data_IF_880618489822
#
_entry.id   IF_880618489822
#
_cell.length_a   1.000
_cell.length_b   1.000
_cell.length_c   1.000
_cell.angle_alpha   90.00
_cell.angle_beta   90.00
_cell.angle_gamma   90.00
#
_symmetry.space_group_name_H-M   'P 1'
#
loop_
_entity.id
_entity.type
_entity.pdbx_description
1 polymer ?
#
# COMPACT_ATOMS: atom_id res chain seq x y z
N UNK A 1 -29.51 -75.62 17.84
CA UNK A 1 -29.72 -74.18 17.16
C UNK A 1 -30.35 -74.63 15.74
N UNK A 2 -31.37 -74.61 14.59
CA UNK A 2 -31.19 -74.68 13.64
C UNK A 2 -30.42 -74.60 12.49
N UNK A 3 -29.76 -75.21 11.29
CA UNK A 3 -28.79 -74.55 10.34
C UNK A 3 -29.23 -73.51 9.68
N UNK A 4 -30.85 -73.09 9.74
CA UNK A 4 -31.08 -71.68 9.18
C UNK A 4 -31.41 -70.91 10.00
N UNK A 5 -31.26 -70.54 11.00
CA UNK A 5 -30.98 -69.83 12.26
C UNK A 5 -29.43 -68.93 12.00
N UNK A 6 -28.59 -69.58 11.84
CA UNK A 6 -27.15 -69.42 11.40
C UNK A 6 -26.74 -68.54 9.92
N UNK A 7 -27.50 -69.22 9.38
CA UNK A 7 -27.67 -68.64 8.04
C UNK A 7 -28.03 -67.17 7.80
N UNK A 8 -29.29 -67.11 8.39
CA UNK A 8 -29.99 -65.80 8.82
C UNK A 8 -29.05 -64.76 9.90
N UNK A 9 -28.65 -65.36 10.93
CA UNK A 9 -27.87 -64.41 11.16
C UNK A 9 -26.74 -64.01 10.86
N UNK A 10 -26.02 -64.91 9.74
CA UNK A 10 -24.82 -64.29 9.04
C UNK A 10 -25.22 -63.63 7.92
N UNK A 11 -26.41 -63.38 7.31
CA UNK A 11 -26.78 -62.79 6.04
C UNK A 11 -27.05 -61.33 7.22
N UNK A 12 -27.79 -60.99 8.05
CA UNK A 12 -27.95 -59.94 9.30
C UNK A 12 -26.19 -59.36 9.32
N UNK A 13 -25.67 -60.20 9.80
CA UNK A 13 -23.79 -60.15 9.89
C UNK A 13 -23.35 -59.39 8.49
N UNK A 14 -23.66 -59.55 7.58
CA UNK A 14 -23.06 -59.06 6.21
C UNK A 14 -23.84 -57.63 5.94
N UNK A 15 -25.05 -57.33 5.83
CA UNK A 15 -25.82 -56.47 5.59
C UNK A 15 -25.80 -55.38 6.53
N UNK A 16 -24.83 -55.76 7.73
CA UNK A 16 -24.42 -54.49 8.81
C UNK A 16 -22.90 -54.06 8.51
N UNK A 17 -21.99 -54.91 7.78
CA UNK A 17 -21.07 -54.39 7.19
C UNK A 17 -20.41 -53.33 6.00
N UNK A 18 -21.91 -53.23 5.08
CA UNK A 18 -22.35 -52.52 4.19
C UNK A 18 -22.81 -51.08 4.24
N UNK A 19 -22.52 -50.67 5.40
CA UNK A 19 -23.73 -49.46 5.96
C UNK A 19 -22.22 -48.57 6.28
N UNK A 20 -21.33 -48.89 6.58
CA UNK A 20 -19.71 -48.05 6.46
C UNK A 20 -18.75 -47.75 5.29
N UNK A 21 -19.67 -47.02 4.45
CA UNK A 21 -18.75 -46.00 3.77
C UNK A 21 -18.65 -44.96 3.87
N UNK A 22 -19.34 -44.30 5.22
CA UNK A 22 -19.07 -42.63 5.27
C UNK A 22 -18.28 -42.32 6.07
N UNK A 23 -17.34 -43.15 6.63
CA UNK A 23 -16.11 -42.70 7.87
C UNK A 23 -15.07 -41.77 7.50
N UNK A 24 -15.12 -41.51 6.19
CA UNK A 24 -14.25 -40.25 5.83
C UNK A 24 -14.47 -38.94 5.93
N UNK A 25 -16.20 -38.79 5.86
CA UNK A 25 -16.66 -37.55 6.16
C UNK A 25 -17.15 -37.30 7.25
N UNK A 26 -17.29 -37.99 7.89
CA UNK A 26 -17.04 -37.59 9.89
C UNK A 26 -16.26 -36.68 10.10
N UNK A 27 -15.30 -36.66 9.74
CA UNK A 27 -14.00 -35.76 10.12
C UNK A 27 -13.85 -34.60 9.39
N UNK A 28 -14.60 -34.26 8.10
CA UNK A 28 -14.63 -32.87 7.34
C UNK A 28 -15.19 -32.28 8.31
N UNK A 29 -14.83 -31.53 8.79
CA UNK A 29 -15.89 -30.38 9.41
C UNK A 29 -16.81 -29.85 8.35
N UNK A 30 -18.41 -29.74 8.50
CA UNK A 30 -18.59 -29.05 7.02
C UNK A 30 -18.53 -27.77 6.65
N UNK A 31 -18.29 -26.57 7.77
CA UNK A 31 -17.48 -25.23 8.34
C UNK A 31 -16.08 -25.14 7.79
N UNK A 32 -15.04 -25.88 8.12
CA UNK A 32 -13.22 -25.91 7.57
C UNK A 32 -13.88 -25.47 5.54
N UNK A 33 -13.43 -24.61 5.28
CA UNK A 33 -13.04 -24.08 4.33
C UNK A 33 -11.63 -25.28 3.81
N UNK A 34 -11.88 -26.34 2.64
CA UNK A 34 -11.03 -27.07 2.27
C UNK A 34 -9.92 -26.46 1.27
N UNK A 35 -9.17 -26.98 1.33
CA UNK A 35 -7.45 -25.93 0.69
C UNK A 35 -8.39 -25.41 -0.77
N UNK A 36 -9.24 -26.49 -1.53
CA UNK A 36 -9.99 -26.34 -2.59
C UNK A 36 -10.69 -25.49 -3.11
N UNK A 37 -11.78 -25.11 -1.66
CA UNK A 37 -12.62 -24.20 -1.42
C UNK A 37 -12.12 -22.30 -1.93
N UNK A 38 -10.58 -22.55 -1.47
CA UNK A 38 -9.79 -20.87 -1.35
C UNK A 38 -9.71 -20.61 -2.57
N UNK A 39 -10.50 -19.41 -2.84
CA UNK A 39 -9.93 -18.43 -4.20
C UNK A 39 -8.61 -18.12 -3.86
N UNK A 40 -7.95 -17.74 -5.13
CA UNK A 40 -6.68 -17.19 -5.11
C UNK A 40 -6.98 -15.13 -4.84
N UNK A 41 -7.93 -15.35 -5.48
CA UNK A 41 -8.25 -13.88 -5.75
C UNK A 41 -8.82 -12.93 -3.78
N UNK A 42 -9.06 -14.30 -3.66
CA UNK A 42 -9.31 -13.75 -1.72
C UNK A 42 -8.68 -13.53 -1.28
N UNK A 43 -7.47 -14.07 -1.12
CA UNK A 43 -5.85 -14.13 -0.58
C UNK A 43 -4.97 -12.48 -1.69
N UNK A 44 -5.49 -12.34 -2.22
CA UNK A 44 -5.35 -11.35 -3.03
C UNK A 44 -5.61 -10.18 -2.38
N UNK A 45 -6.96 -10.04 -2.84
CA UNK A 45 -7.64 -8.69 -2.15
C UNK A 45 -7.53 -8.69 -0.55
N UNK A 46 -7.03 -10.04 0.57
CA UNK A 46 -6.75 -9.83 1.88
C UNK A 46 -5.79 -9.30 2.22
N UNK A 47 -4.52 -9.92 0.74
CA UNK A 47 -3.46 -9.01 1.09
C UNK A 47 -2.94 -7.73 0.54
N UNK A 48 -3.43 -7.29 -0.28
CA UNK A 48 -3.93 -5.86 -0.35
C UNK A 48 -4.44 -4.88 0.88
N UNK A 49 -5.92 -5.51 1.75
CA UNK A 49 -6.25 -4.53 2.08
C UNK A 49 -5.41 -4.14 3.57
N UNK A 50 -5.37 -5.78 3.70
CA UNK A 50 -4.33 -5.59 5.33
C UNK A 50 -3.52 -4.41 4.91
N UNK A 51 -2.56 -4.57 4.09
CA UNK A 51 -1.51 -3.57 4.23
C UNK A 51 -1.78 -2.02 4.02
N UNK A 52 -3.03 -1.63 3.58
CA UNK A 52 -3.57 -0.53 4.04
C UNK A 52 -3.26 -0.20 5.36
N UNK A 53 -3.61 -0.62 6.65
CA UNK A 53 -3.01 -0.63 7.75
C UNK A 53 -4.14 -0.57 8.81
N UNK A 54 -4.57 -1.28 9.28
CA UNK A 54 -5.85 -0.74 10.39
C UNK A 54 -5.54 -0.28 11.63
N UNK A 55 -6.56 0.96 12.11
CA UNK A 55 -6.13 2.01 12.73
C UNK A 55 -5.02 1.38 14.46
N UNK A 56 -4.77 0.60 14.55
CA UNK A 56 -4.32 -0.04 15.69
C UNK A 56 -2.20 0.29 15.09
N UNK A 57 -2.26 -0.26 14.05
CA UNK A 57 -0.88 -0.29 12.96
C UNK A 57 -0.40 1.09 12.83
N UNK A 58 -1.56 1.30 11.71
CA UNK A 58 -1.37 2.95 11.63
C UNK A 58 -1.21 4.09 12.41
N UNK A 59 -1.48 3.68 13.83
CA UNK A 59 -1.17 4.78 14.67
C UNK A 59 0.09 4.75 14.79
N UNK A 60 1.01 3.68 15.31
CA UNK A 60 1.77 3.31 15.57
C UNK A 60 3.15 3.43 14.76
N UNK A 61 2.90 2.80 13.52
CA UNK A 61 3.77 3.50 12.22
C UNK A 61 3.63 4.58 11.91
N UNK A 62 2.78 5.09 11.63
CA UNK A 62 2.29 6.56 10.68
C UNK A 62 2.67 7.52 11.36
N UNK A 63 0.77 7.60 12.54
CA UNK A 63 1.08 8.90 13.70
C UNK A 63 2.70 8.78 14.38
N UNK A 64 2.70 7.90 15.12
CA UNK A 64 3.36 8.10 16.18
C UNK A 64 5.31 8.17 15.98
N UNK A 65 5.22 6.95 14.81
CA UNK A 65 6.85 7.15 13.85
C UNK A 65 6.29 7.75 12.98
N UNK A 66 6.37 7.76 11.75
CA UNK A 66 6.86 8.40 10.62
C UNK A 66 6.38 10.22 10.33
N UNK A 67 5.30 10.48 10.95
CA UNK A 67 4.99 11.20 10.55
C UNK A 67 5.71 12.18 11.90
N UNK A 68 6.09 11.58 13.25
CA UNK A 68 6.81 12.50 14.22
C UNK A 68 7.92 12.53 13.40
N UNK A 69 9.20 11.43 13.28
CA UNK A 69 10.35 11.81 12.35
C UNK A 69 10.11 12.26 11.44
N UNK A 70 9.20 12.51 10.42
CA UNK A 70 9.15 13.72 9.49
C UNK A 70 8.84 15.46 10.12
N UNK A 71 8.70 15.01 11.32
CA UNK A 71 8.47 16.90 11.69
C UNK A 71 6.94 17.33 11.31
N UNK A 72 6.32 16.38 11.15
CA UNK A 72 4.83 16.73 10.58
C UNK A 72 3.80 16.88 11.90
N UNK A 73 4.11 16.65 13.31
CA UNK A 73 3.49 16.64 14.41
C UNK A 73 4.44 17.65 15.33
N UNK A 74 4.03 18.14 16.82
CA UNK A 74 4.32 18.66 17.59
C UNK A 74 4.80 18.09 18.92
N UNK A 75 4.33 17.11 18.74
CA UNK A 75 4.46 15.94 19.94
C UNK A 75 6.01 15.09 19.61
N UNK A 76 6.28 14.66 20.88
CA UNK A 76 7.74 14.00 21.11
C UNK A 76 8.13 12.61 20.52
N UNK A 77 8.89 12.05 20.06
CA UNK A 77 9.48 10.86 19.54
C UNK A 77 10.27 10.49 19.16
N UNK A 78 10.69 9.84 18.00
CA UNK A 78 12.24 9.45 17.44
C UNK A 78 12.72 10.72 16.79
N UNK A 79 11.87 12.02 16.57
CA UNK A 79 12.67 13.06 16.85
C UNK A 79 12.79 14.48 17.51
N UNK A 80 12.73 13.76 19.06
CA UNK A 80 13.11 13.98 20.00
C UNK A 80 14.25 13.15 20.32
N UNK A 81 14.42 11.85 20.15
CA UNK A 81 15.21 11.11 20.82
C UNK A 81 14.70 9.79 21.44
N UNK A 82 13.32 9.76 21.41
CA UNK A 82 12.39 9.13 22.12
C UNK A 82 12.13 7.86 21.26
N UNK A 83 11.85 6.26 21.59
CA UNK A 83 11.25 5.28 20.68
C UNK A 83 10.51 4.38 21.22
N UNK A 84 9.50 3.49 20.38
CA UNK A 84 9.11 2.35 21.43
C UNK A 84 9.43 1.09 20.21
N UNK A 85 10.15 0.19 20.95
CA UNK A 85 10.84 -1.39 19.96
C UNK A 85 9.37 -2.29 20.17
N UNK A 86 7.95 -1.85 20.66
CA UNK A 86 6.93 -2.47 20.57
C UNK A 86 6.34 -1.67 18.88
N UNK A 87 6.41 -1.05 18.92
CA UNK A 87 5.82 -0.37 17.64
C UNK A 87 6.41 -0.74 16.19
N UNK A 88 7.50 -0.84 16.95
CA UNK A 88 8.63 -1.64 15.38
C UNK A 88 8.33 -2.76 15.37
N UNK A 89 8.28 -3.55 16.74
CA UNK A 89 7.79 -5.15 16.37
C UNK A 89 6.59 -5.48 15.57
N UNK A 90 5.52 -4.27 16.20
CA UNK A 90 4.29 -4.97 15.62
C UNK A 90 4.28 -4.31 13.98
N UNK A 91 4.73 -3.13 13.71
CA UNK A 91 4.59 -3.33 12.25
C UNK A 91 5.48 -4.41 11.89
N UNK A 92 6.46 -4.81 11.85
CA UNK A 92 7.46 -5.91 11.29
C UNK A 92 6.30 -7.11 11.21
N UNK A 93 5.66 -7.58 12.36
CA UNK A 93 4.65 -8.68 12.25
C UNK A 93 3.85 -8.38 11.48
N UNK A 94 3.27 -6.72 11.17
CA UNK A 94 2.60 -6.52 9.84
C UNK A 94 2.45 -6.65 8.95
N UNK A 95 3.85 -6.18 8.43
CA UNK A 95 4.25 -6.46 6.77
C UNK A 95 4.65 -7.63 6.73
N UNK A 96 5.09 -8.63 7.67
CA UNK A 96 5.55 -10.01 7.37
C UNK A 96 4.29 -10.71 6.98
N UNK A 97 3.19 -10.44 7.83
CA UNK A 97 1.86 -11.04 7.73
C UNK A 97 0.97 -10.70 6.43
N UNK A 98 1.41 -9.57 6.08
CA UNK A 98 0.43 -8.96 4.79
C UNK A 98 1.58 -9.86 3.27
N UNK A 99 3.28 -9.92 3.60
CA UNK A 99 3.79 -10.68 2.61
C UNK A 99 3.30 -12.47 2.60
N UNK A 100 3.23 -12.79 3.48
CA UNK A 100 2.80 -14.33 3.96
C UNK A 100 1.15 -14.10 3.06
N UNK A 101 0.37 -13.35 2.96
CA UNK A 101 -0.77 -13.46 2.22
C UNK A 101 -0.74 -13.58 0.88
N UNK A 102 0.68 -12.66 0.42
CA UNK A 102 0.96 -12.93 -0.72
C UNK A 102 1.67 -13.52 -1.36
N UNK A 103 2.42 -14.17 -0.98
CA UNK A 103 2.74 -15.97 -0.45
C UNK A 103 1.97 -16.71 -0.93
N UNK A 104 1.60 -16.72 -0.03
CA UNK A 104 0.43 -17.89 0.00
C UNK A 104 -1.14 -18.13 -1.31
N UNK A 105 -1.00 -16.77 -1.75
CA UNK A 105 -1.90 -16.36 -3.08
C UNK A 105 -1.00 -16.86 -4.26
N UNK A 106 0.28 -16.50 -4.44
CA UNK A 106 1.39 -17.59 -5.32
C UNK A 106 1.63 -18.66 -5.17
N UNK A 107 1.80 -19.23 -4.46
CA UNK A 107 1.51 -20.68 -4.08
C UNK A 107 0.52 -21.42 -4.20
N UNK A 108 -0.82 -20.85 -3.82
CA UNK A 108 -2.21 -21.31 -4.11
C UNK A 108 -2.57 -21.47 -5.73
N UNK A 109 -2.48 -20.37 -6.48
CA UNK A 109 -2.35 -19.98 -7.59
C UNK A 109 -1.57 -21.09 -8.33
N UNK A 110 -0.15 -21.18 -8.44
CA UNK A 110 0.86 -22.45 -8.83
C UNK A 110 0.73 -23.80 -8.58
N UNK A 111 0.13 -24.10 -7.11
CA UNK A 111 -0.64 -25.55 -7.10
C UNK A 111 -1.24 -25.76 -7.80
N UNK A 112 -2.84 -24.98 -8.16
CA UNK A 112 -4.10 -25.14 -8.98
C UNK A 112 -3.53 -25.28 -10.11
N UNK A 113 -2.59 -24.19 -11.09
CA UNK A 113 -2.32 -24.29 -12.63
C UNK A 113 -1.73 -25.79 -12.34
N UNK A 114 -0.64 -26.54 -11.49
CA UNK A 114 0.07 -27.32 -11.61
C UNK A 114 -0.90 -29.04 -11.71
N UNK A 115 -1.78 -28.58 -10.48
CA UNK A 115 -2.79 -29.76 -10.33
C UNK A 115 -3.84 -29.82 -11.76
N UNK A 116 -3.87 -28.40 -12.26
CA UNK A 116 -4.73 -28.02 -13.83
C UNK A 116 -5.97 -29.09 -13.58
N UNK A 117 -6.86 -28.81 -12.55
CA UNK A 117 -8.08 -29.59 -12.13
C UNK A 117 -9.45 -28.35 -12.40
N UNK A 118 -9.00 -27.38 -13.38
CA UNK A 118 -10.06 -26.55 -13.53
C UNK A 118 -11.67 -26.74 -14.35
N UNK A 119 -12.75 -26.59 -13.87
CA UNK A 119 -13.62 -26.92 -14.86
C UNK A 119 -14.28 -25.68 -16.21
N UNK A 120 -13.26 -24.96 -16.29
CA UNK A 120 -13.96 -24.27 -17.65
C UNK A 120 -12.14 -23.31 -17.69
N UNK A 121 -11.78 -23.05 -19.10
CA UNK A 121 -10.91 -22.26 -19.39
C UNK A 121 -10.44 -20.54 -18.67
N UNK A 122 -11.50 -20.25 -18.68
CA UNK A 122 -11.65 -19.26 -17.96
C UNK A 122 -11.10 -18.79 -16.97
N UNK A 123 -11.36 -20.24 -15.90
CA UNK A 123 -10.46 -19.69 -14.26
C UNK A 123 -9.19 -20.31 -14.45
N UNK A 124 -8.82 -21.34 -15.21
CA UNK A 124 -7.22 -21.50 -15.72
C UNK A 124 -6.40 -20.25 -16.21
N UNK A 125 -7.10 -19.34 -17.33
CA UNK A 125 -6.37 -18.23 -17.68
C UNK A 125 -6.46 -17.14 -16.43
N UNK A 126 -7.48 -17.14 -16.21
CA UNK A 126 -7.60 -16.08 -14.65
C UNK A 126 -6.74 -16.61 -13.50
N UNK A 127 -6.55 -17.91 -13.30
CA UNK A 127 -5.50 -18.06 -11.73
C UNK A 127 -4.16 -17.51 -12.78
N UNK A 128 -3.73 -17.78 -14.11
CA UNK A 128 -2.67 -17.71 -14.52
C UNK A 128 -2.30 -16.10 -13.84
N UNK A 129 -3.21 -15.69 -14.21
CA UNK A 129 -3.07 -13.77 -14.65
C UNK A 129 -3.07 -13.75 -12.82
N UNK A 130 -3.41 -13.95 -12.03
CA UNK A 130 -3.98 -13.63 -10.71
C UNK A 130 -2.48 -14.32 -9.63
N UNK A 131 -1.85 -15.32 -10.22
CA UNK A 131 -0.70 -15.58 -9.80
C UNK A 131 0.63 -14.35 -9.68
N UNK A 132 0.45 -13.60 -11.20
CA UNK A 132 1.52 -12.82 -11.64
C UNK A 132 1.09 -11.53 -10.77
N UNK A 133 -0.39 -10.81 -10.68
CA UNK A 133 -1.05 -10.00 -9.66
C UNK A 133 -0.54 -10.12 -8.38
N UNK A 134 -0.27 -11.65 -7.92
CA UNK A 134 -0.19 -11.78 -6.08
C UNK A 134 1.92 -11.42 -6.35
N UNK A 135 2.33 -12.35 -7.40
CA UNK A 135 3.72 -11.71 -7.22
C UNK A 135 4.26 -10.28 -7.43
N UNK A 136 3.34 -9.60 -8.39
CA UNK A 136 3.75 -8.27 -8.15
C UNK A 136 3.38 -7.36 -7.59
N UNK A 137 2.21 -7.84 -6.42
CA UNK A 137 2.28 -7.46 -5.04
C UNK A 137 3.19 -8.09 -3.53
N UNK A 138 3.63 -8.95 -4.09
CA UNK A 138 4.46 -9.59 -3.12
C UNK A 138 5.54 -8.42 -3.21
N UNK A 139 6.15 -8.45 -4.62
CA UNK A 139 7.64 -7.45 -5.02
C UNK A 139 7.32 -6.32 -4.22
N UNK A 140 6.24 -5.79 -3.88
CA UNK A 140 5.76 -4.34 -3.31
C UNK A 140 5.61 -4.59 -1.91
N UNK A 141 5.59 -5.63 -1.46
CA UNK A 141 5.38 -5.72 0.11
C UNK A 141 7.17 -6.11 0.84
N UNK A 142 7.63 -6.70 -0.41
CA UNK A 142 9.28 -6.98 -0.25
C UNK A 142 10.00 -5.53 0.04
N UNK A 143 9.47 -4.57 -1.13
CA UNK A 143 9.83 -3.55 -0.60
C UNK A 143 10.00 -2.58 0.24
N UNK A 144 8.67 -3.10 1.04
CA UNK A 144 8.30 -1.70 2.23
C UNK A 144 8.82 -2.62 2.99
N UNK A 145 9.20 -4.29 3.38
CA UNK A 145 10.26 -4.99 4.39
C UNK A 145 11.47 -4.01 4.28
N UNK A 146 11.98 -3.96 3.21
CA UNK A 146 13.28 -4.39 3.16
C UNK A 146 13.76 -2.27 3.29
N UNK A 147 13.00 -1.66 2.99
CA UNK A 147 13.30 -0.03 3.31
C UNK A 147 12.91 0.13 5.24
N UNK A 148 12.47 -0.64 5.33
CA UNK A 148 11.79 -0.44 6.60
C UNK A 148 13.26 -1.44 7.57
N UNK A 149 13.26 -2.10 7.36
CA UNK A 149 13.87 -3.48 8.19
C UNK A 149 15.18 -3.89 7.64
N UNK A 150 15.41 -3.55 6.01
CA UNK A 150 16.44 -4.16 5.62
C UNK A 150 16.56 -6.10 5.41
N UNK A 151 17.59 -6.57 5.45
CA UNK A 151 17.87 -7.80 4.33
C UNK A 151 16.28 -8.58 5.45
N UNK A 152 15.92 -9.85 4.35
CA UNK A 152 14.75 -10.11 3.96
C UNK A 152 14.77 -11.29 3.47
N UNK A 153 14.22 -12.57 4.22
CA UNK A 153 14.17 -14.04 3.21
C UNK A 153 13.39 -14.29 1.77
N UNK A 154 14.25 -14.30 1.03
CA UNK A 154 13.47 -14.67 -0.08
C UNK A 154 12.25 -15.97 -0.29
N UNK A 155 13.40 -17.06 0.39
CA UNK A 155 12.31 -18.65 0.71
C UNK A 155 11.31 -18.23 2.20
N UNK A 156 10.85 -17.34 1.83
CA UNK A 156 10.22 -16.85 3.53
C UNK A 156 8.55 -18.01 3.69
N UNK A 157 8.24 -17.96 4.72
CA UNK A 157 6.74 -18.78 5.11
C UNK A 157 6.54 -20.38 4.49
N UNK A 158 7.92 -20.86 4.14
CA UNK A 158 7.66 -22.46 4.02
C UNK A 158 7.67 -23.20 4.79
N UNK A 159 7.37 -23.02 6.42
CA UNK A 159 7.56 -23.48 7.52
C UNK A 159 8.73 -23.77 8.22
N UNK A 160 9.70 -23.83 7.42
CA UNK A 160 11.20 -23.79 7.94
C UNK A 160 11.95 -22.32 8.60
N UNK A 161 12.62 -22.34 8.74
CA UNK A 161 13.82 -21.02 9.48
C UNK A 161 14.39 -20.72 8.42
N UNK A 162 14.24 -20.00 7.50
CA UNK A 162 14.69 -19.05 6.10
C UNK A 162 15.64 -18.40 6.48
N UNK A 163 16.84 -18.55 5.51
CA UNK A 163 17.93 -17.57 5.72
C UNK A 163 17.81 -15.98 5.04
N UNK A 164 18.36 -15.64 5.64
CA UNK A 164 18.28 -13.61 5.06
C UNK A 164 19.22 -14.06 4.35
N UNK A 165 18.26 -12.94 2.68
CA UNK A 165 19.15 -12.65 1.72
C UNK A 165 19.38 -10.94 1.76
N UNK A 166 20.74 -10.90 1.67
CA UNK A 166 21.57 -9.25 1.32
C UNK A 166 20.17 -8.58 0.73
N UNK A 167 20.51 -6.93 1.07
CA UNK A 167 19.41 -6.22 0.60
C UNK A 167 19.43 -6.02 -0.57
N UNK A 168 21.15 -5.87 -1.28
CA UNK A 168 20.95 -6.17 -3.12
C UNK A 168 20.42 -7.28 -3.27
N UNK A 169 20.21 -8.76 -3.15
CA UNK A 169 19.66 -9.70 -3.83
C UNK A 169 18.43 -9.42 -3.38
N UNK A 170 17.46 -8.52 -2.62
CA UNK A 170 16.07 -8.86 -2.44
C UNK A 170 15.69 -7.98 -2.97
N UNK A 171 16.39 -6.58 -3.53
CA UNK A 171 16.20 -5.56 -4.65
C UNK A 171 16.33 -6.24 -6.02
N UNK A 172 17.42 -6.93 -6.46
CA UNK A 172 17.63 -7.82 -7.45
C UNK A 172 16.24 -8.81 -7.96
N UNK A 173 16.07 -9.25 -7.28
CA UNK A 173 15.05 -10.48 -7.25
C UNK A 173 13.58 -9.61 -7.06
N UNK A 174 13.30 -8.67 -6.76
CA UNK A 174 12.10 -7.63 -6.75
C UNK A 174 11.74 -6.97 -8.39
N UNK A 175 13.48 -6.78 -8.82
CA UNK A 175 13.11 -6.23 -10.10
C UNK A 175 12.97 -7.13 -11.31
N UNK A 176 13.48 -8.62 -10.67
CA UNK A 176 13.31 -9.55 -11.81
C UNK A 176 12.45 -9.89 -11.71
N UNK A 177 11.48 -10.61 -10.52
CA UNK A 177 10.29 -10.79 -10.56
C UNK A 177 8.98 -9.80 -10.91
N UNK A 178 8.98 -8.49 -10.82
CA UNK A 178 8.25 -7.58 -11.45
C UNK A 178 8.24 -7.54 -12.96
N UNK A 179 9.79 -7.64 -13.83
CA UNK A 179 9.83 -8.10 -14.98
C UNK A 179 9.18 -9.22 -15.65
N UNK A 180 9.22 -10.63 -15.07
CA UNK A 180 8.37 -11.87 -15.24
C UNK A 180 7.14 -11.42 -15.51
N UNK A 181 7.04 -11.38 -14.27
CA UNK A 181 5.33 -11.26 -13.97
C UNK A 181 4.95 -10.05 -14.72
N UNK A 182 5.40 -9.33 -14.98
CA UNK A 182 4.28 -8.45 -16.03
C UNK A 182 4.04 -8.60 -17.45
N UNK A 183 5.35 -9.28 -17.31
CA UNK A 183 5.59 -9.97 -18.78
C UNK A 183 4.51 -11.64 -19.60
N UNK A 184 4.28 -11.70 -18.34
CA UNK A 184 3.23 -13.08 -18.12
C UNK A 184 1.76 -13.04 -17.99
N UNK A 185 1.44 -11.81 -17.73
CA UNK A 185 -0.13 -11.49 -17.41
C UNK A 185 -0.20 -11.50 -19.10
N UNK A 186 -1.80 -12.10 -19.21
CA UNK A 186 -2.39 -12.25 -20.51
C UNK A 186 -3.36 -10.83 -20.15
N UNK A 187 -3.39 -9.53 -21.23
CA UNK A 187 -4.33 -8.70 -21.24
C UNK A 187 -5.27 -9.05 -22.15
N UNK A 188 -5.63 -10.35 -22.84
CA UNK A 188 -7.15 -11.10 -23.42
C UNK A 188 -7.62 -11.31 -22.55
N UNK A 189 -7.35 -12.12 -21.76
CA UNK A 189 -8.06 -12.41 -20.39
C UNK A 189 -8.72 -11.28 -19.65
N UNK A 190 -10.27 -10.72 -19.51
CA UNK A 190 -11.21 -10.13 -18.97
C UNK A 190 -11.78 -10.49 -17.51
N UNK A 191 -11.27 -9.93 -16.61
CA UNK A 191 -11.93 -10.17 -15.00
C UNK A 191 -13.80 -9.97 -15.37
N UNK A 192 -14.40 -10.82 -15.10
CA UNK A 192 -15.47 -10.88 -14.82
C UNK A 192 -16.45 -10.04 -14.05
N UNK A 193 -17.61 -9.65 -14.00
CA UNK A 193 -17.90 -8.85 -12.46
C UNK A 193 -17.57 -9.15 -11.30
N UNK A 194 -18.11 -10.63 -11.22
CA UNK A 194 -17.69 -11.01 -9.60
C UNK A 194 -16.21 -11.31 -9.33
N UNK A 195 -15.49 -11.15 -9.96
CA UNK A 195 -14.25 -11.02 -10.19
C UNK A 195 -13.39 -9.22 -9.61
N UNK A 196 -13.86 -8.57 -10.37
CA UNK A 196 -13.35 -7.31 -9.86
C UNK A 196 -13.78 -7.12 -8.55
N UNK A 197 -14.66 -7.47 -7.71
CA UNK A 197 -14.45 -6.99 -6.42
C UNK A 197 -13.61 -7.29 -5.11
N UNK A 198 -12.28 -7.90 -6.05
CA UNK A 198 -11.59 -8.87 -5.11
C UNK A 198 -10.09 -8.08 -5.66
N UNK A 199 -10.19 -7.65 -5.85
CA UNK A 199 -9.21 -6.22 -6.23
C UNK A 199 -9.40 -5.16 -6.10
N UNK A 200 -9.11 -4.69 -4.98
CA UNK A 200 -9.16 -3.23 -4.27
C UNK A 200 -8.84 -2.36 -4.99
N UNK A 201 -7.70 -2.32 -5.84
CA UNK A 201 -7.00 -1.23 -6.50
C UNK A 201 -7.36 -1.30 -8.48
N UNK A 202 -7.38 -2.00 -8.97
CA UNK A 202 -7.75 -2.07 -10.18
C UNK A 202 -8.83 -3.30 -10.51
N UNK A 203 -9.66 -3.59 -9.98
CA UNK A 203 -10.73 -4.38 -10.55
C UNK A 203 -10.28 -5.87 -10.94
N UNK A 204 -8.96 -6.08 -11.39
CA UNK A 204 -8.36 -7.18 -12.40
C UNK A 204 -8.04 -6.48 -13.62
N UNK A 205 -8.06 -4.98 -13.72
CA UNK A 205 -7.49 -4.54 -14.98
C UNK A 205 -6.09 -4.78 -15.33
N UNK A 206 -5.76 -5.78 -15.73
CA UNK A 206 -4.37 -6.35 -15.83
C UNK A 206 -3.43 -5.47 -16.78
N UNK A 207 -3.79 -4.77 -17.46
CA UNK A 207 -2.97 -3.40 -18.54
C UNK A 207 -2.80 -2.59 -17.50
N UNK A 208 -3.28 -2.44 -16.41
CA UNK A 208 -2.93 -1.53 -14.93
C UNK A 208 -1.99 -2.21 -14.14
N UNK A 209 -1.79 -3.46 -14.01
CA UNK A 209 -0.83 -4.45 -13.34
C UNK A 209 -0.13 -4.43 -13.96
N UNK A 210 0.08 -4.43 -15.14
CA UNK A 210 1.29 -4.21 -16.24
C UNK A 210 2.09 -2.78 -15.95
N UNK A 211 1.13 -1.69 -16.00
CA UNK A 211 1.83 -0.23 -16.20
C UNK A 211 2.14 -0.35 -14.38
N UNK A 212 1.74 -0.67 -13.61
CA UNK A 212 2.07 -0.74 -12.02
C UNK A 212 3.58 -1.53 -12.10
N UNK A 213 3.57 -2.59 -12.52
CA UNK A 213 5.01 -3.66 -12.35
C UNK A 213 6.15 -2.76 -12.88
N UNK A 214 5.86 -2.35 -14.68
CA UNK A 214 7.10 -1.54 -15.11
C UNK A 214 7.33 -0.03 -14.19
N UNK A 215 6.51 0.54 -13.33
CA UNK A 215 6.48 1.71 -12.51
C UNK A 215 7.31 1.49 -11.70
N UNK A 216 6.99 0.60 -10.86
CA UNK A 216 8.21 0.16 -9.43
C UNK A 216 8.93 -0.47 -9.70
N UNK A 217 9.44 -0.97 -10.88
CA UNK A 217 10.83 -1.03 -11.02
C UNK A 217 11.45 0.19 -11.58
N UNK A 218 11.03 0.70 -12.09
CA UNK A 218 11.65 2.37 -12.29
C UNK A 218 12.27 3.01 -10.93
N UNK A 219 11.04 2.98 -9.90
CA UNK A 219 11.49 3.01 -8.72
C UNK A 219 12.16 2.26 -7.51
N UNK A 220 11.98 1.18 -8.28
CA UNK A 220 13.22 0.31 -7.20
C UNK A 220 14.60 0.51 -8.09
N UNK A 221 14.72 0.67 -9.54
CA UNK A 221 15.73 1.04 -9.82
C UNK A 221 16.52 2.51 -9.95
N UNK A 222 16.05 3.34 -9.34
CA UNK A 222 15.98 4.66 -9.06
C UNK A 222 17.13 4.53 -7.57
N UNK A 223 16.29 3.64 -6.72
CA UNK A 223 16.52 3.25 -5.72
C UNK A 223 17.94 2.81 -5.60
N UNK A 224 18.58 1.85 -6.26
CA UNK A 224 19.52 1.18 -6.64
C UNK A 224 20.92 2.70 -7.16
N UNK A 225 20.55 3.96 -7.68
CA UNK A 225 21.37 4.44 -8.11
C UNK A 225 22.65 4.91 -7.90
N UNK A 226 22.65 4.72 -6.66
CA UNK A 226 23.83 5.20 -5.79
C UNK A 226 24.72 4.06 -5.60
N UNK A 227 23.80 2.88 -5.27
CA UNK A 227 24.82 1.25 -4.66
C UNK A 227 24.86 0.80 -5.93
N UNK A 228 24.74 1.04 -7.31
CA UNK A 228 24.96 0.18 -8.25
C UNK A 228 24.04 0.88 -9.46
N UNK A 229 24.66 1.93 -10.27
CA UNK A 229 24.15 3.01 -10.98
C UNK A 229 24.20 2.20 -12.49
N UNK A 230 25.01 1.00 -12.86
CA UNK A 230 25.04 0.52 -13.81
C UNK A 230 23.82 -0.54 -13.85
N UNK A 231 23.54 -1.19 -12.96
CA UNK A 231 22.00 -1.75 -12.67
C UNK A 231 20.81 -1.57 -13.16
N UNK A 232 21.05 -0.11 -12.06
CA UNK A 232 19.91 0.91 -11.97
C UNK A 232 19.54 1.67 -13.18
N UNK A 233 20.44 2.22 -13.98
CA UNK A 233 20.20 2.37 -15.65
C UNK A 233 19.72 1.68 -16.26
N UNK A 234 20.31 0.34 -16.58
CA UNK A 234 19.67 -0.30 -17.27
C UNK A 234 18.12 -1.18 -17.13
N UNK A 235 17.76 -0.87 -16.03
CA UNK A 235 16.47 -1.72 -15.51
C UNK A 235 15.37 -0.20 -15.73
N UNK A 236 15.62 0.94 -15.34
CA UNK A 236 14.99 1.56 -15.60
C UNK A 236 14.80 2.05 -17.23
N UNK A 237 15.49 2.21 -18.04
CA UNK A 237 15.56 2.23 -19.01
C UNK A 237 14.77 1.34 -20.32
N UNK A 238 14.99 -0.10 -19.31
CA UNK A 238 14.16 -1.44 -19.95
C UNK A 238 12.76 -1.33 -19.55
N UNK A 239 12.35 -0.84 -17.98
CA UNK A 239 11.29 -0.56 -17.59
C UNK A 239 10.29 0.40 -18.40
N UNK A 240 10.89 1.88 -18.87
CA UNK A 240 10.35 2.50 -19.36
C UNK A 240 9.84 2.44 -21.09
N UNK A 241 10.46 1.05 -21.57
CA UNK A 241 9.71 0.42 -22.58
C UNK A 241 9.05 0.11 -22.68
N UNK A 242 7.98 -0.46 -21.45
CA UNK A 242 6.98 -1.37 -21.10
C UNK A 242 5.93 -0.07 -21.08
N UNK A 243 4.81 -0.30 -20.91
CA UNK A 243 3.74 0.44 -20.02
C UNK A 243 3.97 0.85 -18.84
N UNK A 244 3.19 2.02 -18.69
CA UNK A 244 4.23 2.22 -17.77
C UNK A 244 2.57 3.48 -17.22
N UNK A 245 2.80 3.67 -15.60
CA UNK A 245 1.75 4.82 -15.53
C UNK A 245 2.40 6.06 -15.67
N UNK A 246 0.71 6.82 -16.42
CA UNK A 246 1.14 8.15 -17.30
C UNK A 246 0.19 9.14 -16.98
N UNK A 247 -1.19 8.76 -16.29
CA UNK A 247 -2.36 9.38 -16.08
C UNK A 247 -2.51 9.32 -14.35
N UNK A 248 -3.41 9.80 -13.87
CA UNK A 248 -3.81 10.01 -12.82
C UNK A 248 -4.86 8.67 -12.32
N UNK A 249 -5.48 8.41 -12.93
CA UNK A 249 -6.42 7.36 -13.09
C UNK A 249 -5.79 5.81 -13.65
N UNK A 250 -5.18 5.94 -14.05
CA UNK A 250 -3.77 4.48 -13.43
C UNK A 250 -3.07 4.18 -12.33
N UNK A 251 -2.94 5.17 -11.65
CA UNK A 251 -2.27 5.30 -10.46
C UNK A 251 -2.77 4.10 -9.39
N UNK A 252 -2.05 3.67 -8.89
CA UNK A 252 -2.37 2.66 -7.82
C UNK A 252 -2.86 3.11 -6.60
N UNK A 253 -4.13 3.04 -6.03
CA UNK A 253 -5.15 3.98 -5.18
C UNK A 253 -5.90 2.48 -4.67
N UNK A 254 -5.96 2.53 -3.35
CA UNK A 254 -7.22 1.43 -2.61
C UNK A 254 -8.16 2.81 -2.07
N UNK A 255 -9.29 2.88 -2.34
CA UNK A 255 -10.16 3.34 -1.81
C UNK A 255 -11.14 3.19 -0.23
N UNK A 256 -10.17 4.66 0.77
CA UNK A 256 -10.64 4.39 2.00
C UNK A 256 -12.46 4.68 2.19
N UNK A 257 -12.66 3.96 3.38
CA UNK A 257 -13.78 4.73 3.86
C UNK A 257 -14.01 4.50 5.28
N UNK A 258 -15.21 4.74 5.49
CA UNK A 258 -15.42 5.02 7.36
C UNK A 258 -15.46 3.98 7.76
N UNK A 259 -14.97 3.85 9.22
CA UNK A 259 -14.82 2.56 9.98
C UNK A 259 -13.66 2.44 10.97
N UNK A 260 -13.22 0.76 11.18
CA UNK A 260 -12.08 0.81 12.13
C UNK A 260 -11.38 -0.58 11.65
N UNK A 261 -11.26 -0.29 10.70
CA UNK A 261 -9.98 -1.81 9.52
C UNK A 261 -9.17 -1.09 8.54
N UNK A 262 -9.32 -1.74 8.35
CA UNK A 262 -7.50 -1.34 7.11
C UNK A 262 -8.27 -0.36 6.22
N UNK A 263 -9.24 -0.26 5.99
CA UNK A 263 -9.70 0.85 4.91
C UNK A 263 -9.94 2.15 5.55
N UNK A 264 -10.04 2.24 6.82
CA UNK A 264 -9.88 3.61 7.37
C UNK A 264 -9.09 4.15 7.42
N UNK A 265 -9.11 5.52 6.68
CA UNK A 265 -8.34 6.43 6.22
C UNK A 265 -6.95 6.94 7.39
N UNK A 266 -5.69 6.77 7.12
CA UNK A 266 -5.40 7.33 8.47
C UNK A 266 -4.99 8.60 8.58
N UNK A 267 -4.86 9.58 6.96
CA UNK A 267 -4.97 11.04 7.12
C UNK A 267 -5.96 11.50 7.32
N UNK A 268 -7.18 11.42 7.39
CA UNK A 268 -8.83 12.05 7.31
C UNK A 268 -8.94 11.78 8.22
N UNK A 269 -8.32 11.10 9.76
CA UNK A 269 -9.00 11.30 11.08
C UNK A 269 -9.25 12.48 11.01
N UNK A 270 -10.08 13.42 11.90
CA UNK A 270 -10.40 14.51 12.56
C UNK A 270 -9.24 15.08 13.45
N UNK A 271 -8.93 14.02 14.45
CA UNK A 271 -7.77 14.27 15.55
C UNK A 271 -6.57 14.23 14.97
N UNK A 272 -6.15 13.93 13.58
CA UNK A 272 -4.84 14.17 13.38
C UNK A 272 -4.74 15.23 11.99
N UNK A 273 -4.52 16.07 12.98
CA UNK A 273 -4.24 17.83 12.06
C UNK A 273 -2.53 17.22 11.31
N UNK A 274 -2.46 17.11 10.21
CA UNK A 274 -1.17 17.10 9.52
C UNK A 274 -0.21 18.57 9.57
N UNK A 275 -0.37 18.85 10.35
CA UNK A 275 1.20 20.48 10.46
C UNK A 275 1.95 20.38 9.22
N UNK A 276 1.85 21.76 8.32
CA UNK A 276 3.52 21.53 7.49
C UNK A 276 4.27 21.71 8.31
N UNK A 277 5.54 20.96 7.61
CA UNK A 277 7.28 21.00 8.83
C UNK A 277 7.65 22.34 8.26
N UNK A 278 8.39 22.96 8.79
CA UNK A 278 9.50 24.09 8.48
C UNK A 278 10.07 23.96 7.38
N UNK A 279 10.61 22.96 7.37
CA UNK A 279 11.29 22.46 6.05
C UNK A 279 10.31 22.69 5.08
N UNK A 280 9.56 22.06 4.82
CA UNK A 280 8.24 22.02 3.78
C UNK A 280 7.82 23.61 3.47
N UNK A 281 7.72 24.46 4.60
CA UNK A 281 7.29 25.96 4.59
C UNK A 281 8.11 26.52 3.68
N UNK A 282 9.74 26.39 4.23
CA UNK A 282 10.84 26.76 4.19
C UNK A 282 10.89 26.51 2.22
N UNK A 283 10.99 25.36 1.83
CA UNK A 283 10.70 24.83 0.67
C UNK A 283 10.27 26.03 -0.03
N UNK A 284 8.48 25.65 0.35
CA UNK A 284 7.82 26.27 -0.47
C UNK A 284 7.84 27.95 -0.83
N UNK A 285 8.05 28.62 0.47
CA UNK A 285 8.55 30.41 0.72
C UNK A 285 9.43 30.62 -0.58
N UNK A 286 10.55 29.96 0.34
CA UNK A 286 11.99 30.12 -0.54
C UNK A 286 12.69 29.44 -1.89
N UNK A 287 12.11 29.00 -2.29
CA UNK A 287 12.08 28.31 -3.41
C UNK A 287 11.53 28.72 -4.47
N UNK A 288 10.28 29.05 -4.18
CA UNK A 288 9.53 29.47 -4.70
C UNK A 288 10.01 30.21 -6.07
N UNK A 289 10.30 30.03 -7.62
CA UNK A 289 10.85 30.91 -8.07
C UNK A 289 9.38 31.38 -9.52
N UNK A 290 7.87 30.82 -9.48
CA UNK A 290 7.09 30.81 -9.80
C UNK A 290 5.99 32.20 -9.07
N UNK A 291 5.79 33.56 -10.08
CA UNK A 291 4.95 34.60 -9.33
C UNK A 291 3.86 33.96 -8.93
N UNK A 292 2.63 34.03 -7.88
CA UNK A 292 1.29 34.05 -7.10
C UNK A 292 0.80 34.26 -8.05
N UNK A 293 0.82 35.47 -8.76
CA UNK A 293 -0.36 35.71 -9.96
C UNK A 293 -0.33 35.37 -11.20
N UNK A 294 1.17 34.53 -11.40
CA UNK A 294 0.45 33.85 -12.86
C UNK A 294 -0.27 32.32 -12.41
N UNK A 295 -0.45 32.17 -10.97
CA UNK A 295 -1.51 31.13 -10.67
C UNK A 295 -2.47 31.66 -10.07
N UNK A 296 -3.11 32.45 -9.88
CA UNK A 296 -4.23 32.13 -9.23
C UNK A 296 -4.90 33.78 -9.70
N UNK A 297 -6.17 33.68 -9.69
CA UNK A 297 -7.25 34.30 -10.24
C UNK A 297 -7.09 35.38 -9.94
N UNK A 298 -7.42 36.84 -10.56
CA UNK A 298 -7.04 38.03 -10.67
C UNK A 298 -7.64 38.54 -9.46
N UNK A 299 -8.38 38.13 -8.69
CA UNK A 299 -9.28 38.46 -7.48
C UNK A 299 -7.88 38.67 -6.25
N UNK A 300 -6.87 37.96 -6.64
CA UNK A 300 -5.93 37.43 -5.33
C UNK A 300 -5.15 38.16 -5.52
N UNK A 301 -5.06 39.26 -6.51
CA UNK A 301 -3.67 40.23 -6.93
C UNK A 301 -3.92 41.49 -5.50
N UNK A 302 -5.05 41.80 -5.14
CA UNK A 302 -4.80 43.00 -3.30
C UNK A 302 -3.91 42.19 -2.80
N UNK A 303 -4.20 40.97 -2.58
CA UNK A 303 -3.82 39.95 -1.31
C UNK A 303 -1.82 39.45 -1.45
N UNK A 304 -1.36 40.05 -3.07
CA UNK A 304 -0.13 39.37 -3.29
C UNK A 304 0.90 40.13 -2.78
N UNK A 305 1.26 39.75 -2.21
CA UNK A 305 2.83 41.22 -1.30
C UNK A 305 4.12 41.85 -2.47
N UNK A 306 4.65 42.75 -2.05
CA UNK A 306 5.96 42.80 -3.35
C UNK A 306 6.89 41.82 -2.67
N UNK A 307 7.96 41.54 -3.98
CA UNK A 307 8.79 40.81 -3.84
C UNK A 307 9.78 40.95 -2.27
N UNK A 308 10.15 40.21 -1.71
CA UNK A 308 11.26 40.13 -0.72
C UNK A 308 10.31 40.64 0.56
N UNK A 309 9.01 40.74 0.64
CA UNK A 309 8.13 41.14 1.67
C UNK A 309 7.61 39.95 2.22
N UNK A 310 7.92 39.58 3.72
CA UNK A 310 7.89 38.32 4.20
C UNK A 310 6.22 38.43 5.06
N UNK A 311 6.09 39.36 5.52
CA UNK A 311 5.22 39.55 6.57
C UNK A 311 5.54 40.59 7.48
N UNK A 312 4.60 40.58 8.72
CA UNK A 312 4.73 41.61 9.92
C UNK A 312 5.61 40.77 10.54
N UNK A 313 6.37 41.17 11.16
CA UNK A 313 7.94 40.82 12.00
C UNK A 313 7.49 41.07 13.55
N UNK A 314 7.34 40.18 14.16
CA UNK A 314 6.96 40.04 16.00
C UNK A 314 7.99 39.69 16.51
N UNK A 315 9.15 40.58 16.54
CA UNK A 315 10.33 39.64 17.60
C UNK A 315 10.32 39.51 18.55
N UNK A 316 9.31 39.92 19.69
CA UNK A 316 8.96 39.61 20.79
C UNK A 316 8.02 38.56 21.45
N UNK A 317 7.30 37.84 20.24
CA UNK A 317 6.37 37.06 20.51
C UNK A 317 6.98 35.28 20.21
N UNK A 318 7.70 35.51 19.45
CA UNK A 318 8.48 34.35 19.14
C UNK A 318 9.98 33.54 19.19
N UNK A 319 10.68 32.73 19.66
CA UNK A 319 11.36 32.30 19.86
C UNK A 319 12.81 32.45 18.80
N UNK A 320 13.78 33.42 18.80
CA UNK A 320 15.37 33.78 17.72
C UNK A 320 16.03 32.53 17.68
N UNK A 321 16.13 31.78 18.23
CA UNK A 321 16.82 30.38 18.40
C UNK A 321 16.39 29.04 17.64
N UNK A 322 16.05 29.76 16.27
CA UNK A 322 16.02 28.54 15.41
C UNK A 322 16.48 28.92 13.66
N UNK A 323 16.43 27.82 12.76
CA UNK A 323 17.34 27.65 11.61
C UNK A 323 16.40 28.64 10.68
N UNK A 324 14.85 28.59 11.40
CA UNK A 324 13.92 28.58 10.20
C UNK A 324 14.23 30.55 9.95
N UNK A 325 14.12 31.07 8.76
CA UNK A 325 14.18 31.96 8.13
C UNK A 325 12.88 33.03 8.40
N UNK A 326 11.67 31.97 8.40
CA UNK A 326 10.83 32.77 8.33
C UNK A 326 9.97 32.93 9.88
N UNK A 327 10.70 33.03 11.09
CA UNK A 327 10.22 33.22 12.62
C UNK A 327 9.99 34.00 12.58
N UNK A 328 8.89 34.50 13.53
CA UNK A 328 8.83 35.56 13.39
C UNK A 328 7.93 36.79 12.54
N UNK A 329 7.85 36.17 11.43
CA UNK A 329 6.93 36.57 10.77
C UNK A 329 5.46 36.32 10.48
N UNK A 330 4.74 37.11 10.57
CA UNK A 330 3.08 36.61 10.81
C UNK A 330 2.54 37.13 8.97
N UNK A 331 2.31 36.46 8.45
CA UNK A 331 2.46 36.36 7.35
C UNK A 331 0.41 36.80 6.81
N UNK A 332 0.88 38.25 6.23
CA UNK A 332 -0.20 39.07 5.90
C UNK A 332 -0.83 39.22 4.77
N UNK A 333 -0.40 38.31 3.71
CA UNK A 333 -0.78 38.20 2.59
C UNK A 333 0.17 36.95 1.90
N UNK A 334 -0.27 36.89 0.19
CA UNK A 334 0.25 35.77 0.00
C UNK A 334 1.39 36.63 -0.69
N UNK A 335 2.69 35.73 -0.81
CA UNK A 335 3.90 35.90 -1.40
C UNK A 335 4.35 36.25 -2.92
N UNK A 336 4.99 37.19 -2.69
CA UNK A 336 5.49 37.02 -4.74
C UNK A 336 5.11 35.99 -5.49
N UNK A 337 6.28 35.52 -4.82
CA UNK A 337 6.85 34.08 -5.28
C UNK A 337 6.48 32.65 -4.71
N UNK A 338 5.94 31.79 -5.17
CA UNK A 338 6.19 30.57 -4.03
C UNK A 338 6.36 29.27 -5.38
N UNK A 339 6.64 28.02 -4.17
CA UNK A 339 6.63 26.89 -5.23
C UNK A 339 4.67 27.03 -5.63
N UNK A 340 4.80 26.12 -7.07
CA UNK A 340 3.53 25.80 -7.58
C UNK A 340 2.88 24.86 -6.88
N UNK A 341 3.69 24.02 -6.14
CA UNK A 341 2.87 23.14 -5.29
C UNK A 341 1.84 22.87 -3.70
N UNK A 342 2.55 24.35 -3.65
CA UNK A 342 1.63 25.35 -2.28
C UNK A 342 0.50 25.35 -2.18
N UNK A 343 -0.18 25.95 -3.58
CA UNK A 343 -1.22 26.13 -3.71
C UNK A 343 -2.65 25.36 -4.73
N UNK A 344 -1.60 23.57 -4.83
CA UNK A 344 -2.35 22.80 -4.71
C UNK A 344 -2.77 21.89 -3.92
N UNK A 345 -1.39 22.15 -2.51
CA UNK A 345 -1.80 21.20 -2.19
C UNK A 345 -2.10 21.67 -0.18
N UNK A 346 -2.46 23.09 -1.00
CA UNK A 346 -2.93 24.10 0.75
C UNK A 346 -4.25 24.78 0.09
N UNK A 347 -5.11 24.79 0.96
CA UNK A 347 -6.26 25.73 0.40
C UNK A 347 -5.55 27.80 1.04
N UNK A 348 -6.10 28.51 0.54
CA UNK A 348 -5.62 29.57 0.81
C UNK A 348 -6.36 30.14 2.05
N UNK A 349 -5.51 30.28 3.20
CA UNK A 349 -6.29 31.22 4.29
C UNK A 349 -7.09 32.40 4.44
N UNK A 350 -8.47 31.94 4.94
CA UNK A 350 -9.48 33.40 4.45
C UNK A 350 -10.42 33.46 3.03
N UNK A 351 -9.44 31.81 2.28
CA UNK A 351 -10.45 32.03 1.13
C UNK A 351 -11.85 31.17 1.54
N UNK A 352 -12.99 31.60 1.60
CA UNK A 352 -13.71 30.74 2.31
C UNK A 352 -14.81 29.46 0.62
N UNK A 353 -14.43 30.57 -0.32
CA UNK A 353 -14.49 30.17 -1.84
C UNK A 353 -13.86 29.10 -2.17
N UNK A 354 -12.72 28.59 -1.84
CA UNK A 354 -12.13 27.85 -2.15
C UNK A 354 -12.82 26.17 -1.86
N UNK A 355 -13.31 25.14 -2.90
CA UNK A 355 -14.23 23.93 -2.54
C UNK A 355 -12.96 23.04 -1.70
N UNK A 356 -11.49 23.41 -1.60
CA UNK A 356 -10.76 22.58 -0.32
C UNK A 356 -10.63 23.26 0.43
N UNK A 357 -11.47 24.59 0.96
CA UNK A 357 -11.39 25.14 2.13
C UNK A 357 -11.28 24.20 3.49
N UNK A 358 -10.84 23.89 4.31
CA UNK A 358 -10.92 23.43 5.33
C UNK A 358 -11.81 24.09 6.39
N UNK A 359 -11.77 25.43 6.44
CA UNK A 359 -12.86 26.43 7.09
C UNK A 359 -13.67 26.86 5.95
N UNK A 360 -15.08 26.46 6.27
CA UNK A 360 -16.31 27.07 5.84
C UNK A 360 -16.65 28.58 5.85
N UNK A 361 -16.26 28.61 6.83
CA UNK A 361 -17.17 30.18 7.39
C UNK A 361 -15.42 30.99 8.63
N UNK A 362 -15.70 32.09 8.59
CA UNK A 362 -15.05 32.79 10.00
C UNK A 362 -15.08 32.32 11.38
N UNK A 363 -16.34 31.75 11.22
CA UNK A 363 -17.14 31.05 12.55
C UNK A 363 -16.59 29.77 12.73
N UNK A 364 -15.70 28.90 12.02
CA UNK A 364 -15.40 27.67 11.59
C UNK A 364 -13.46 27.84 12.79
N UNK A 365 -13.15 29.35 13.04
CA UNK A 365 -12.09 29.50 13.24
C UNK A 365 -11.68 29.54 14.93
N UNK A 366 -12.69 29.47 15.29
CA UNK A 366 -12.71 30.06 16.94
C UNK A 366 -12.79 31.37 17.09
#
# INVERSE_FOLDING_TARGET
MKKKNILLAFLAAIMFLGACSDFEDINKDPNAANEDDIKVQYIINKAITDAQQDPHIAERAFVLYWRRAGRQDRSGGINLGTYNNDWSSDYYNYVSGWMKSATQAVDLAEKQIQKDEFAVEYDRQMTKNLKEVARIWRAYLMSEFADNFGPLPLEAFKGTNPEFSSVKDVYYFMIDELKDAAQKIDVNVKAQDIDKKFDRAYQFDFEKWIKYANSMRMRLAMRLSEADAAKAKSEFEDAVKGSIILTADEMFAVKERDGWDPLAGVMSRPWNALLMSNTLNNLMINLGSVKSADMLDASYASYIKPKGYMGKRFQNQFSTYTNDPSIGFFFDGLHNTIDPRAYKLYAIPGDFTSPDAQFTSEDDLG
#
